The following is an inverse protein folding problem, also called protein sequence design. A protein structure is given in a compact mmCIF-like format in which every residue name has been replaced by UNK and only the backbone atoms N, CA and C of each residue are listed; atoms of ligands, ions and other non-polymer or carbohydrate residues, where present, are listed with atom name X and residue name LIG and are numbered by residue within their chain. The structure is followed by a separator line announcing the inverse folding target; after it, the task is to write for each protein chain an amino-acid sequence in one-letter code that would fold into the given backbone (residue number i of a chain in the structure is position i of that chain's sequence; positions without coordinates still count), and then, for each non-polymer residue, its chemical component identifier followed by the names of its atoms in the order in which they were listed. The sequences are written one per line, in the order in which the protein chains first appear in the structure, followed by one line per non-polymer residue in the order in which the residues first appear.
data_IF_240339906809
#
_entry.id   IF_240339906809
#
_cell.length_a   1.000
_cell.length_b   1.000
_cell.length_c   1.000
_cell.angle_alpha   90.00
_cell.angle_beta   90.00
_cell.angle_gamma   90.00
#
_symmetry.space_group_name_H-M   'P 1'
#
loop_
_entity.id
_entity.type
_entity.pdbx_description
1 polymer ?
#
# COMPACT_ATOMS: atom_id res chain seq x y z
N UNK A 1 -6.09 11.00 7.85
CA UNK A 1 -4.96 12.38 7.58
C UNK A 1 -4.21 12.13 6.35
N UNK A 2 -3.86 10.79 6.33
CA UNK A 2 -3.03 10.87 5.16
C UNK A 2 -3.84 11.13 3.66
N UNK A 3 -5.56 11.04 3.53
CA UNK A 3 -6.00 10.98 2.67
C UNK A 3 -5.78 12.18 1.88
N UNK A 4 -5.38 13.65 2.05
CA UNK A 4 -5.43 14.96 1.96
C UNK A 4 -4.59 15.43 1.32
N UNK A 5 -3.38 14.32 0.63
CA UNK A 5 -2.36 14.69 0.29
C UNK A 5 -0.79 14.85 0.98
N UNK A 6 -1.14 15.34 2.77
CA UNK A 6 -0.39 14.94 3.38
C UNK A 6 0.75 13.85 3.47
N UNK A 7 1.93 13.86 2.79
CA UNK A 7 3.00 12.16 3.26
C UNK A 7 3.75 12.79 4.69
N UNK A 8 4.20 11.56 4.83
CA UNK A 8 5.46 11.97 6.36
C UNK A 8 6.36 12.74 6.20
N UNK A 9 6.89 12.92 4.72
CA UNK A 9 7.70 13.95 4.17
C UNK A 9 7.75 15.26 4.70
N UNK A 10 5.87 15.78 4.17
CA UNK A 10 5.58 16.57 4.23
C UNK A 10 5.25 17.38 5.59
N UNK A 11 4.74 16.04 6.02
CA UNK A 11 4.71 16.68 7.71
C UNK A 11 5.81 17.27 7.99
N UNK A 12 6.79 16.44 7.90
CA UNK A 12 8.59 17.00 8.81
C UNK A 12 8.81 18.55 7.87
N UNK A 13 8.63 18.41 6.79
CA UNK A 13 9.02 19.28 6.18
C UNK A 13 8.25 20.60 6.47
N UNK A 14 6.83 20.90 6.48
CA UNK A 14 5.93 21.96 6.75
C UNK A 14 5.52 22.08 8.31
N UNK A 15 5.37 21.05 9.17
CA UNK A 15 4.80 21.01 10.14
C UNK A 15 6.36 20.74 11.37
N UNK A 16 7.85 20.24 10.91
CA UNK A 16 8.56 20.20 11.51
C UNK A 16 7.97 19.05 12.63
N UNK A 17 8.48 19.37 13.89
CA UNK A 17 8.54 18.52 14.93
C UNK A 17 6.69 18.50 15.76
N UNK A 18 6.15 17.70 16.17
CA UNK A 18 5.47 17.37 16.83
C UNK A 18 4.67 18.35 17.85
N UNK A 19 3.67 19.39 18.43
CA UNK A 19 3.25 19.68 19.36
C UNK A 19 2.81 18.66 20.73
N UNK A 20 2.88 17.69 20.31
CA UNK A 20 2.92 16.28 20.85
C UNK A 20 2.63 14.89 20.85
N UNK A 21 3.69 14.73 21.33
CA UNK A 21 3.20 12.61 21.45
C UNK A 21 2.90 11.81 22.14
N UNK A 22 1.74 10.85 21.74
CA UNK A 22 0.90 10.02 22.74
C UNK A 22 1.23 8.56 22.44
N UNK A 23 1.37 8.21 23.36
CA UNK A 23 1.22 6.51 23.08
C UNK A 23 0.26 6.03 22.27
N UNK A 24 0.61 5.19 20.90
CA UNK A 24 -0.19 4.38 20.38
C UNK A 24 -1.21 4.07 20.95
N UNK A 25 -2.69 4.08 21.12
CA UNK A 25 -3.50 3.11 21.53
C UNK A 25 -4.24 2.02 21.54
N UNK A 26 -3.48 1.89 19.98
CA UNK A 26 -3.52 0.44 19.84
C UNK A 26 -2.37 -0.57 19.53
N UNK A 27 -1.20 0.08 20.19
CA UNK A 27 -0.18 -0.91 20.81
C UNK A 27 0.64 -0.01 21.36
N UNK A 28 1.27 -0.34 22.38
CA UNK A 28 2.20 0.22 23.02
C UNK A 28 3.71 0.10 22.81
N UNK A 29 4.26 -1.00 21.99
CA UNK A 29 5.18 -1.36 21.37
C UNK A 29 5.46 -0.62 20.23
N UNK A 30 3.86 -0.17 19.44
CA UNK A 30 3.97 0.56 18.27
C UNK A 30 5.09 2.27 18.61
N UNK A 31 5.35 3.04 17.38
CA UNK A 31 5.41 4.16 17.34
C UNK A 31 4.67 5.41 18.30
N UNK A 32 4.89 6.53 18.87
CA UNK A 32 3.98 7.03 19.57
C UNK A 32 3.73 7.91 18.52
N UNK A 33 2.24 8.05 18.79
CA UNK A 33 1.12 8.98 17.57
C UNK A 33 1.63 10.36 17.85
N UNK A 34 2.21 11.00 16.68
CA UNK A 34 2.41 12.40 16.48
C UNK A 34 1.01 13.47 16.65
N UNK A 35 0.64 14.06 17.59
CA UNK A 35 -0.16 14.97 17.16
C UNK A 35 -0.01 16.27 16.94
N UNK A 36 -0.75 17.23 16.27
CA UNK A 36 -0.05 18.64 15.56
C UNK A 36 -1.44 19.39 16.16
N UNK A 37 -0.89 21.16 15.97
CA UNK A 37 -1.93 21.87 16.74
C UNK A 37 -2.82 21.94 15.17
N UNK A 38 -4.21 22.04 15.30
CA UNK A 38 -4.71 22.36 13.95
C UNK A 38 -4.28 23.76 13.46
N UNK A 39 -4.50 24.97 13.61
CA UNK A 39 -4.41 26.14 13.48
C UNK A 39 -3.04 26.11 12.27
N UNK A 40 -1.85 24.93 12.87
CA UNK A 40 -0.51 24.80 12.04
C UNK A 40 -0.62 24.31 10.87
N UNK A 41 -1.39 23.06 10.97
CA UNK A 41 -1.81 22.59 10.03
C UNK A 41 -2.89 23.26 8.49
N UNK A 42 -3.92 24.04 9.13
CA UNK A 42 -4.54 24.86 8.39
C UNK A 42 -3.40 26.14 7.92
N UNK A 43 -2.60 26.55 8.56
CA UNK A 43 -1.79 27.44 7.77
C UNK A 43 -1.09 26.92 7.33
N UNK A 44 -0.55 25.53 7.12
CA UNK A 44 0.53 25.49 6.05
C UNK A 44 -0.07 24.66 5.08
N UNK A 45 -1.48 24.49 5.01
CA UNK A 45 -2.63 23.86 3.89
C UNK A 45 -3.01 25.05 3.27
N UNK A 46 -3.13 26.48 3.52
CA UNK A 46 -2.86 27.54 3.06
C UNK A 46 -1.95 28.21 1.87
N UNK A 47 -0.47 27.71 2.66
CA UNK A 47 0.46 28.00 1.46
C UNK A 47 0.38 27.34 0.32
N UNK A 48 0.80 28.20 -0.89
CA UNK A 48 0.78 28.03 -2.21
C UNK A 48 2.09 26.52 -2.19
N UNK A 49 3.34 26.48 -1.59
CA UNK A 49 4.12 25.62 -1.58
C UNK A 49 3.70 23.82 -0.89
N UNK A 50 2.21 23.88 -0.02
CA UNK A 50 1.59 22.93 0.04
C UNK A 50 0.61 22.61 -0.52
N UNK A 51 -0.32 23.11 -1.51
CA UNK A 51 -1.05 23.29 -2.65
C UNK A 51 -0.05 22.33 -4.40
N UNK A 52 0.97 22.96 -4.22
CA UNK A 52 1.71 22.59 -5.28
C UNK A 52 2.47 21.06 -5.07
N UNK A 53 2.82 21.08 -3.79
CA UNK A 53 3.33 19.10 -3.09
C UNK A 53 2.42 18.36 -3.34
N UNK A 54 1.19 18.96 -2.69
CA UNK A 54 0.05 18.27 -2.19
C UNK A 54 -0.84 17.24 -3.52
N UNK A 55 -0.67 18.25 -4.90
CA UNK A 55 -1.15 18.10 -6.12
C UNK A 55 -0.93 17.00 -6.63
N UNK A 56 1.21 17.57 -6.90
CA UNK A 56 2.10 16.35 -7.12
C UNK A 56 2.28 15.11 -6.22
N UNK A 57 2.32 15.22 -4.75
CA UNK A 57 1.70 13.72 -4.17
C UNK A 57 0.62 12.68 -4.66
N UNK A 58 -0.61 13.26 -4.79
CA UNK A 58 -1.55 12.81 -5.02
C UNK A 58 -1.84 12.45 -6.36
N UNK A 59 -1.21 12.94 -7.79
CA UNK A 59 -0.67 12.27 -9.00
C UNK A 59 -0.04 11.42 -8.98
N UNK A 60 0.95 11.36 -7.85
CA UNK A 60 2.47 9.99 -7.88
C UNK A 60 1.75 8.85 -6.99
N UNK A 61 1.14 9.42 -5.92
CA UNK A 61 0.39 7.98 -5.62
C UNK A 61 -0.92 7.33 -5.83
N UNK A 62 -1.44 7.91 -6.93
CA UNK A 62 -2.29 7.73 -7.96
C UNK A 62 -1.24 6.36 -8.76
N UNK A 63 -0.86 6.97 -10.03
CA UNK A 63 0.28 6.46 -10.39
C UNK A 63 1.22 5.22 -9.80
N UNK A 64 1.78 5.30 -8.63
CA UNK A 64 2.22 3.99 -8.07
C UNK A 64 1.54 3.19 -7.35
N UNK A 65 -0.15 3.51 -7.19
CA UNK A 65 -1.23 2.64 -6.83
C UNK A 65 -1.74 1.70 -7.72
N UNK A 66 -1.78 2.29 -8.81
CA UNK A 66 -2.26 1.51 -10.17
C UNK A 66 -1.32 0.66 -11.04
N UNK A 67 0.25 1.00 -10.79
CA UNK A 67 1.73 0.34 -10.91
C UNK A 67 1.52 -0.95 -9.89
N UNK A 68 1.16 -1.03 -8.60
CA UNK A 68 1.02 -1.87 -7.93
C UNK A 68 0.29 -2.94 -7.67
N UNK A 69 -0.76 -2.05 -8.55
CA UNK A 69 -2.23 -3.04 -8.52
C UNK A 69 -1.91 -3.54 -9.96
N UNK A 70 -1.49 -3.56 -11.04
CA UNK A 70 -1.12 -4.01 -12.24
C UNK A 70 -0.11 -4.88 -11.79
N UNK A 71 1.28 -4.97 -11.02
CA UNK A 71 2.03 -6.23 -10.70
C UNK A 71 1.42 -7.39 -9.81
N UNK A 72 0.06 -7.31 -8.96
CA UNK A 72 -0.20 -7.66 -8.29
C UNK A 72 -1.14 -8.39 -9.09
N UNK A 73 -1.51 -7.58 -9.82
CA UNK A 73 -2.50 -8.56 -11.06
C UNK A 73 -1.80 -9.87 -11.56
N UNK A 74 -0.62 -9.49 -12.08
CA UNK A 74 0.45 -10.17 -13.19
C UNK A 74 0.68 -11.46 -12.41
N UNK A 75 1.08 -11.18 -10.90
CA UNK A 75 2.24 -12.28 -9.89
C UNK A 75 0.51 -13.19 -9.29
N UNK A 76 -0.70 -13.08 -9.41
CA UNK A 76 -1.44 -13.50 -9.13
C UNK A 76 -2.23 -14.76 -10.16
N UNK A 77 -1.89 -13.90 -11.34
CA UNK A 77 -1.88 -14.86 -12.75
C UNK A 77 -1.12 -15.66 -13.36
N UNK A 78 0.02 -15.70 -12.58
CA UNK A 78 1.05 -16.74 -13.06
C UNK A 78 0.77 -17.11 -11.55
N UNK A 79 0.48 -17.07 -10.63
CA UNK A 79 0.42 -17.91 -9.40
C UNK A 79 -0.63 -19.06 -10.04
N UNK A 80 -1.95 -18.51 -10.33
CA UNK A 80 -2.91 -19.72 -10.94
C UNK A 80 -2.68 -20.42 -12.40
N UNK A 81 -1.54 -19.76 -13.20
CA UNK A 81 -1.55 -20.38 -14.17
C UNK A 81 -0.73 -21.58 -13.69
N UNK A 82 0.84 -21.62 -12.85
CA UNK A 82 1.20 -22.19 -12.22
C UNK A 82 0.37 -23.27 -11.61
N UNK A 83 -0.56 -23.13 -10.73
CA UNK A 83 -1.49 -24.12 -10.20
C UNK A 83 -2.08 -25.09 -11.36
N UNK A 84 -2.62 -24.67 -12.26
CA UNK A 84 -3.37 -24.76 -13.11
C UNK A 84 -2.30 -26.02 -14.06
N UNK A 85 -1.37 -25.39 -14.55
CA UNK A 85 0.01 -26.80 -14.84
C UNK A 85 0.30 -27.54 -14.17
N UNK A 86 0.16 -27.64 -12.60
CA UNK A 86 0.40 -28.62 -11.49
C UNK A 86 -0.84 -29.38 -11.80
N UNK A 87 -2.27 -28.80 -11.75
CA UNK A 87 -3.58 -29.95 -11.32
C UNK A 87 -3.25 -30.74 -12.96
N UNK A 88 -2.99 -30.20 -13.92
CA UNK A 88 -2.79 -30.41 -15.02
C UNK A 88 -1.95 -31.86 -14.98
N UNK A 89 -0.83 -31.60 -14.72
CA UNK A 89 0.42 -33.05 -14.53
C UNK A 89 0.02 -34.10 -13.37
N UNK A 90 -0.77 -33.49 -12.36
CA UNK A 90 -1.25 -34.79 -11.37
C UNK A 90 -2.18 -34.91 -11.50
N UNK A 91 -3.00 -34.45 -12.50
CA UNK A 91 -4.29 -35.11 -13.51
C UNK A 91 -4.23 -36.34 -14.44
N UNK A 92 -3.17 -36.04 -15.14
CA UNK A 92 -2.13 -36.74 -16.37
C UNK A 92 -1.65 -37.97 -15.33
N UNK A 93 -1.29 -37.68 -14.05
CA UNK A 93 -0.44 -39.37 -13.71
C UNK A 93 -1.36 -39.73 -12.86
N UNK A 94 -3.25 -39.51 -12.52
CA UNK A 94 -3.88 -39.92 -11.77
C UNK A 94 -5.21 -40.66 -12.83
N UNK A 95 -4.67 -40.54 -14.40
CA UNK A 95 -5.09 -40.72 -15.29
C UNK A 95 -4.65 -42.08 -16.07
N UNK A 96 -3.75 -43.12 -15.33
CA UNK A 96 -3.34 -44.20 -15.84
C UNK A 96 -4.39 -45.07 -15.39
N UNK A 97 -5.29 -46.00 -15.42
CA UNK A 97 -5.97 -46.94 -15.04
C UNK A 97 -6.07 -47.95 -15.84
N UNK A 98 -4.97 -49.27 -16.04
CA UNK A 98 -5.48 -50.05 -16.27
C UNK A 98 -5.52 -50.54 -17.89
N UNK A 99 -4.34 -51.19 -18.33
CA UNK A 99 -4.35 -51.81 -20.07
C UNK A 99 -3.77 -53.11 -19.36
N UNK A 100 -5.31 -53.50 -19.28
CA UNK A 100 -5.41 -55.25 -19.59
C UNK A 100 -5.28 -56.32 -18.99
N UNK A 101 -5.96 -57.07 -18.67
CA UNK A 101 -5.73 -58.65 -18.18
C UNK A 101 -5.93 -59.33 -19.65
N UNK A 102 -5.66 -60.29 -19.70
CA UNK A 102 -6.15 -62.09 -18.77
C UNK A 102 -5.20 -62.35 -18.22
#
# INVERSE_FOLDING_TARGET
MRARGWSAGLVRRLLGEPDLLRVNRYSVSAPPTRLYRLERVEAAEESPGFRVVAAATVRRSGTASAGLRRGRREVSARAAAAARGEAARSGAERQDPDEAGP
#
